data_IF_116037711986
#
_entry.id   IF_116037711986
#
_cell.length_a   1.000
_cell.length_b   1.000
_cell.length_c   1.000
_cell.angle_alpha   90.00
_cell.angle_beta   90.00
_cell.angle_gamma   90.00
#
_symmetry.space_group_name_H-M   'P 1'
#
loop_
_entity.id
_entity.type
_entity.pdbx_description
1 polymer ?
#
# COMPACT_ATOMS: atom_id res chain seq x y z
N UNK A 1 -3.66 -13.18 61.44
CA UNK A 1 -3.30 -14.12 60.34
C UNK A 1 -4.82 -14.29 59.16
N UNK A 2 -4.45 -13.93 58.00
CA UNK A 2 -4.16 -13.85 56.17
C UNK A 2 -5.03 -13.26 55.80
N UNK A 3 -4.44 -12.24 54.88
CA UNK A 3 -4.50 -12.00 53.51
C UNK A 3 -6.15 -12.06 52.70
N UNK A 4 -6.87 -10.67 52.93
CA UNK A 4 -8.20 -10.37 51.75
C UNK A 4 -7.61 -9.68 50.62
N UNK A 5 -6.98 -11.00 49.66
CA UNK A 5 -6.20 -10.48 48.72
C UNK A 5 -7.44 -9.55 47.69
N UNK A 6 -7.24 -8.31 47.39
CA UNK A 6 -7.99 -7.39 46.52
C UNK A 6 -6.93 -7.76 45.03
N UNK A 7 -7.51 -8.02 44.28
CA UNK A 7 -7.22 -8.72 42.83
C UNK A 7 -7.42 -6.54 42.56
N UNK A 8 -5.81 -6.32 41.99
CA UNK A 8 -6.16 -4.77 41.47
C UNK A 8 -7.00 -5.53 39.93
N UNK A 9 -8.24 -4.42 40.16
CA UNK A 9 -9.42 -4.46 38.86
C UNK A 9 -8.22 -4.29 37.42
N UNK A 10 -8.93 -5.27 36.64
CA UNK A 10 -8.16 -4.94 34.96
C UNK A 10 -8.41 -3.38 34.56
N UNK A 11 -7.11 -2.68 35.01
CA UNK A 11 -7.11 -1.34 34.29
C UNK A 11 -7.79 -1.64 33.12
N UNK A 12 -7.91 -0.46 32.38
CA UNK A 12 -8.49 -1.33 30.40
C UNK A 12 -7.08 -0.54 30.61
N UNK A 13 -6.51 -1.06 29.56
CA UNK A 13 -5.15 -1.56 29.29
C UNK A 13 -5.40 -0.42 28.17
N UNK A 14 -4.30 0.85 27.99
CA UNK A 14 -4.61 1.68 27.34
C UNK A 14 -4.64 1.54 26.00
N UNK A 15 -6.24 1.69 25.45
CA UNK A 15 -6.09 1.29 23.88
C UNK A 15 -5.07 2.01 23.41
N UNK A 16 -4.10 1.46 22.60
CA UNK A 16 -2.77 1.93 21.82
C UNK A 16 -3.61 3.36 21.44
N UNK A 17 -3.37 4.58 21.73
CA UNK A 17 -3.85 5.88 21.04
C UNK A 17 -2.94 5.90 19.93
N UNK A 18 -3.71 5.54 18.97
CA UNK A 18 -3.14 5.71 17.49
C UNK A 18 -3.20 7.24 17.89
N UNK A 19 -1.98 7.25 18.37
CA UNK A 19 -1.65 9.04 17.82
C UNK A 19 -2.22 9.47 16.62
N UNK A 20 -2.85 10.28 16.37
CA UNK A 20 -3.91 10.56 15.03
C UNK A 20 -2.68 11.50 14.35
N UNK A 21 -1.26 10.92 13.62
CA UNK A 21 -0.60 11.49 13.24
C UNK A 21 -1.15 11.69 11.83
N UNK A 22 -2.16 12.66 11.48
CA UNK A 22 -2.90 12.70 9.75
C UNK A 22 -1.95 13.03 9.12
N UNK A 23 -0.46 12.35 9.08
CA UNK A 23 0.77 12.50 7.81
C UNK A 23 -0.10 10.99 7.32
N UNK A 24 -1.65 10.69 6.79
CA UNK A 24 -2.53 9.84 5.91
C UNK A 24 -1.91 10.80 4.51
N UNK A 25 -1.54 9.20 3.97
CA UNK A 25 -1.58 9.48 2.12
C UNK A 25 -2.56 10.68 1.80
N UNK A 26 -2.10 11.52 0.99
CA UNK A 26 -3.55 13.00 0.08
C UNK A 26 -4.58 11.92 -0.54
N UNK A 27 -5.52 12.09 -0.08
CA UNK A 27 -6.53 11.97 -1.25
C UNK A 27 -6.12 11.57 -2.58
N UNK A 28 -5.65 12.76 -2.89
CA UNK A 28 -5.02 12.80 -4.37
C UNK A 28 -4.17 11.82 -4.09
N UNK A 29 -3.08 11.40 -3.30
CA UNK A 29 -1.90 10.30 -3.33
C UNK A 29 -2.57 8.69 -3.37
N UNK A 30 -3.61 8.78 -2.91
CA UNK A 30 -4.24 7.73 -2.76
C UNK A 30 -4.72 7.27 -3.96
N UNK A 31 -5.18 8.35 -4.73
CA UNK A 31 -5.61 8.05 -6.11
C UNK A 31 -4.85 7.61 -7.04
N UNK A 32 -3.27 8.52 -7.18
CA UNK A 32 -2.17 8.34 -7.89
C UNK A 32 -2.01 6.86 -7.39
N UNK A 33 -1.81 6.45 -6.23
CA UNK A 33 -1.75 4.57 -5.81
C UNK A 33 -2.21 3.44 -6.27
N UNK A 34 -3.88 4.03 -5.96
CA UNK A 34 -4.93 3.18 -6.62
C UNK A 34 -4.99 3.25 -8.35
N UNK A 35 -4.48 4.08 -8.88
CA UNK A 35 -3.92 3.82 -10.45
C UNK A 35 -2.66 3.36 -10.51
N UNK A 36 -1.84 3.42 -10.02
CA UNK A 36 -0.48 2.50 -10.23
C UNK A 36 -0.85 1.07 -9.58
N UNK A 37 -1.63 0.62 -8.66
CA UNK A 37 -1.77 -1.08 -8.55
C UNK A 37 -2.23 -1.25 -9.80
N UNK A 38 -3.74 -0.41 -9.97
CA UNK A 38 -4.56 -0.91 -11.44
C UNK A 38 -3.49 -1.40 -12.30
N UNK A 39 -2.37 -0.80 -12.93
CA UNK A 39 -1.42 -0.48 -14.04
C UNK A 39 -0.66 -1.79 -13.08
N UNK A 40 -0.38 -1.83 -12.10
CA UNK A 40 0.70 -3.15 -11.38
C UNK A 40 -0.33 -4.37 -11.89
N UNK A 41 -1.39 -4.32 -12.10
CA UNK A 41 -2.33 -5.65 -11.92
C UNK A 41 -2.70 -5.89 -13.54
N UNK A 42 -2.23 -4.56 -14.20
CA UNK A 42 -2.81 -5.16 -15.74
C UNK A 42 -1.49 -5.07 -16.77
N UNK A 43 -0.38 -5.17 -15.34
CA UNK A 43 0.93 -5.18 -16.05
C UNK A 43 1.13 -7.38 -16.03
N UNK A 44 0.58 -7.50 -14.86
CA UNK A 44 0.54 -9.21 -14.31
C UNK A 44 -0.66 -9.81 -15.35
N UNK A 45 -1.22 -8.77 -15.76
CA UNK A 45 -2.43 -10.14 -16.99
C UNK A 45 -1.86 -9.85 -17.88
N UNK A 46 -0.84 -8.97 -18.87
CA UNK A 46 0.13 -8.89 -19.87
C UNK A 46 0.94 -10.36 -19.74
N UNK A 47 1.64 -10.20 -18.64
CA UNK A 47 2.49 -11.24 -18.61
C UNK A 47 1.68 -12.78 -18.75
N UNK A 48 0.62 -13.22 -18.40
CA UNK A 48 0.11 -14.23 -17.70
C UNK A 48 -0.03 -14.37 -19.82
N UNK A 49 0.03 -13.69 -20.69
CA UNK A 49 0.29 -13.54 -22.59
C UNK A 49 1.61 -13.90 -22.32
N UNK A 50 2.80 -13.99 -21.97
CA UNK A 50 3.65 -13.91 -22.58
C UNK A 50 3.85 -15.22 -22.84
N UNK A 51 4.69 -16.15 -23.48
CA UNK A 51 5.22 -17.12 -24.13
C UNK A 51 6.93 -17.31 -23.24
N UNK A 52 6.60 -18.46 -23.00
CA UNK A 52 8.24 -18.55 -21.51
C UNK A 52 9.16 -18.60 -22.08
N UNK A 53 9.53 -18.20 -23.64
CA UNK A 53 10.43 -18.19 -24.18
C UNK A 53 10.51 -16.35 -24.38
N UNK A 54 9.90 -15.63 -24.07
CA UNK A 54 9.38 -14.41 -23.40
C UNK A 54 9.84 -13.73 -25.41
N UNK A 55 9.11 -14.55 -26.29
CA UNK A 55 9.58 -14.50 -27.86
C UNK A 55 8.64 -13.00 -28.13
N UNK A 56 7.46 -12.97 -27.56
CA UNK A 56 6.33 -12.06 -27.86
C UNK A 56 6.41 -10.78 -27.32
N UNK A 57 5.37 -10.30 -28.00
CA UNK A 57 5.43 -8.74 -27.12
C UNK A 57 5.47 -8.27 -25.98
N UNK A 58 4.16 -9.07 -25.48
CA UNK A 58 3.67 -9.35 -23.74
C UNK A 58 4.83 -9.52 -23.02
N UNK A 59 5.73 -10.01 -23.07
CA UNK A 59 7.04 -10.66 -22.52
C UNK A 59 8.18 -9.26 -22.39
N UNK A 60 7.76 -8.33 -23.41
CA UNK A 60 8.71 -6.83 -23.80
C UNK A 60 7.88 -6.07 -22.81
N UNK A 61 6.79 -5.82 -22.76
CA UNK A 61 5.63 -4.46 -22.42
C UNK A 61 6.04 -5.08 -20.98
N UNK A 62 5.47 -6.61 -20.48
CA UNK A 62 4.64 -6.44 -18.79
C UNK A 62 5.84 -5.63 -17.68
N UNK A 63 7.07 -6.16 -18.56
CA UNK A 63 8.22 -5.91 -17.23
C UNK A 63 7.96 -3.97 -17.24
N UNK A 64 8.11 -3.19 -17.89
CA UNK A 64 7.62 -1.61 -18.31
C UNK A 64 6.39 -1.37 -17.24
N UNK A 65 5.19 -2.16 -17.61
CA UNK A 65 4.03 -1.73 -16.77
C UNK A 65 4.17 -2.07 -15.28
N UNK A 66 4.72 -3.47 -14.72
CA UNK A 66 5.21 -3.64 -13.88
C UNK A 66 5.97 -2.55 -12.91
N UNK A 67 7.03 -2.14 -13.19
CA UNK A 67 8.18 -1.18 -13.02
C UNK A 67 7.57 0.42 -13.18
N UNK A 68 6.81 0.76 -14.30
CA UNK A 68 6.26 1.91 -14.45
C UNK A 68 5.09 2.20 -13.72
N UNK A 69 4.21 0.81 -12.70
CA UNK A 69 3.25 0.96 -11.89
C UNK A 69 3.75 1.33 -10.50
N UNK A 70 4.93 0.75 -10.20
CA UNK A 70 5.68 1.05 -8.76
C UNK A 70 6.18 2.13 -8.91
N UNK A 71 6.49 2.85 -10.07
CA UNK A 71 7.02 4.14 -9.67
C UNK A 71 5.85 5.15 -9.34
N UNK A 72 4.58 4.90 -10.41
CA UNK A 72 3.16 5.78 -10.00
C UNK A 72 2.76 5.50 -8.40
N UNK A 73 2.95 4.27 -7.77
CA UNK A 73 2.67 3.89 -6.75
C UNK A 73 3.88 5.01 -5.54
N UNK A 74 5.01 4.77 -5.99
CA UNK A 74 5.99 5.93 -5.15
C UNK A 74 5.62 7.11 -5.36
N UNK A 75 5.39 7.79 -6.58
CA UNK A 75 5.13 8.90 -6.93
C UNK A 75 3.84 9.38 -6.19
N UNK A 76 2.63 8.79 -5.82
CA UNK A 76 1.44 8.78 -5.16
C UNK A 76 1.74 9.13 -3.68
N UNK A 77 3.04 8.10 -3.16
CA UNK A 77 3.11 8.42 -1.73
C UNK A 77 3.64 9.40 -1.22
N UNK A 78 4.32 10.42 -2.37
CA UNK A 78 5.07 11.61 -1.71
C UNK A 78 4.05 12.71 -2.75
N UNK A 79 3.04 12.33 -3.05
CA UNK A 79 2.26 13.45 -3.86
C UNK A 79 1.96 14.63 -2.89
N UNK A 80 1.66 15.73 -3.18
CA UNK A 80 1.12 16.77 -2.25
C UNK A 80 -0.23 16.86 -2.16
N UNK A 81 -0.71 17.60 -1.14
CA UNK A 81 -2.31 17.48 -0.98
C UNK A 81 -3.22 18.48 -2.13
N UNK A 82 -2.12 19.40 -2.94
CA UNK A 82 -2.68 20.43 -3.89
C UNK A 82 -1.58 20.15 -4.94
N UNK A 83 -1.84 20.57 -6.35
CA UNK A 83 -1.25 20.74 -6.99
C UNK A 83 -0.91 22.21 -7.10
N UNK A 84 -0.14 23.07 -6.73
CA UNK A 84 0.17 24.32 -6.32
C UNK A 84 0.54 24.76 -8.31
#
# INVERSE_FOLDING_TARGET
>A
MSRKNRQPKPQPVPSQGGETVSDGITSLGLKVIAGGVAVIVLGFLVLSRADAMGGNWAAHLSPFLILGGYVIVGLGIFAPEKLQ
#
